data_IF_204201709641
#
_entry.id   IF_204201709641
#
_cell.length_a   1.000
_cell.length_b   1.000
_cell.length_c   1.000
_cell.angle_alpha   90.00
_cell.angle_beta   90.00
_cell.angle_gamma   90.00
#
_symmetry.space_group_name_H-M   'P 1'
#
loop_
_entity.id
_entity.type
_entity.pdbx_description
1 polymer ?
2 non-polymer ?
3 water ?
#
# COMPACT_ATOMS: atom_id res chain seq x y z
N UNK A 2 -9.65 23.44 -3.43
CA UNK A 2 -8.63 22.47 -3.77
C UNK A 2 -9.20 21.05 -3.78
N UNK A 3 -9.43 20.51 -2.58
CA UNK A 3 -9.97 19.15 -2.48
C UNK A 3 -11.40 19.09 -2.97
N UNK A 4 -12.17 20.18 -2.84
CA UNK A 4 -13.54 20.19 -3.34
C UNK A 4 -13.59 20.14 -4.85
N UNK A 5 -12.59 20.73 -5.53
CA UNK A 5 -12.55 20.63 -6.98
C UNK A 5 -12.34 19.19 -7.43
N UNK A 6 -11.57 18.42 -6.67
CA UNK A 6 -11.33 17.01 -6.95
C UNK A 6 -12.42 16.11 -6.40
N UNK A 7 -13.40 16.66 -5.68
CA UNK A 7 -14.46 15.84 -5.11
C UNK A 7 -14.07 15.13 -3.83
N UNK A 8 -13.09 15.64 -3.10
CA UNK A 8 -12.58 15.01 -1.88
C UNK A 8 -12.75 15.94 -0.70
N UNK A 9 -12.68 15.36 0.50
CA UNK A 9 -12.63 16.11 1.75
C UNK A 9 -11.38 15.68 2.52
N UNK A 10 -11.16 16.30 3.68
CA UNK A 10 -9.95 16.03 4.44
C UNK A 10 -9.95 14.62 5.00
N UNK A 11 -11.08 14.15 5.52
CA UNK A 11 -11.19 12.83 6.15
C UNK A 11 -12.13 12.01 5.29
N UNK A 12 -11.57 11.09 4.53
CA UNK A 12 -12.32 10.25 3.60
C UNK A 12 -12.54 8.87 4.18
N UNK A 13 -13.77 8.37 4.18
CA UNK A 13 -14.00 6.95 4.48
C UNK A 13 -13.69 6.10 3.26
N UNK A 14 -13.50 4.80 3.51
CA UNK A 14 -13.09 3.90 2.46
C UNK A 14 -13.62 2.50 2.72
N UNK A 15 -13.98 1.82 1.63
CA UNK A 15 -14.36 0.41 1.64
C UNK A 15 -13.50 -0.30 0.59
N UNK A 16 -12.86 -1.40 1.00
CA UNK A 16 -11.92 -2.12 0.17
C UNK A 16 -12.34 -3.58 0.11
N UNK A 17 -12.42 -4.12 -1.10
CA UNK A 17 -12.77 -5.52 -1.33
C UNK A 17 -11.60 -6.21 -2.01
N UNK A 18 -11.09 -7.27 -1.40
CA UNK A 18 -9.92 -7.99 -1.87
C UNK A 18 -10.32 -9.40 -2.26
N UNK A 19 -9.91 -9.82 -3.45
CA UNK A 19 -10.02 -11.21 -3.89
C UNK A 19 -8.61 -11.77 -4.02
N UNK A 20 -8.32 -12.83 -3.28
CA UNK A 20 -6.97 -13.34 -3.18
C UNK A 20 -6.87 -14.82 -3.51
N UNK A 21 -5.70 -15.20 -4.01
CA UNK A 21 -5.36 -16.59 -4.29
C UNK A 21 -3.89 -16.77 -3.95
N UNK A 22 -3.62 -17.46 -2.84
CA UNK A 22 -2.26 -17.75 -2.42
C UNK A 22 -2.04 -19.25 -2.55
N UNK A 23 -1.12 -19.63 -3.43
CA UNK A 23 -0.94 -21.05 -3.71
C UNK A 23 -2.20 -21.62 -4.32
N UNK A 24 -2.80 -22.61 -3.65
CA UNK A 24 -4.06 -23.18 -4.06
C UNK A 24 -5.22 -22.71 -3.20
N UNK A 25 -4.99 -21.77 -2.28
CA UNK A 25 -6.00 -21.32 -1.35
C UNK A 25 -6.60 -20.01 -1.84
N UNK A 26 -7.87 -20.04 -2.20
CA UNK A 26 -8.60 -18.85 -2.59
C UNK A 26 -9.34 -18.26 -1.38
N UNK A 27 -9.50 -16.94 -1.38
CA UNK A 27 -10.09 -16.27 -0.23
C UNK A 27 -10.57 -14.90 -0.66
N UNK A 28 -11.40 -14.30 0.21
CA UNK A 28 -11.93 -12.96 0.00
C UNK A 28 -11.87 -12.21 1.32
N UNK A 29 -11.56 -10.92 1.25
CA UNK A 29 -11.43 -10.11 2.44
C UNK A 29 -12.09 -8.75 2.23
N UNK A 30 -12.57 -8.17 3.33
CA UNK A 30 -13.22 -6.88 3.32
C UNK A 30 -12.55 -5.96 4.32
N UNK A 31 -12.56 -4.66 4.01
CA UNK A 31 -11.98 -3.68 4.91
C UNK A 31 -12.74 -2.37 4.89
N UNK A 32 -13.11 -1.87 6.07
CA UNK A 32 -13.82 -0.60 6.19
C UNK A 32 -13.00 0.32 7.08
N UNK A 33 -12.87 1.57 6.68
CA UNK A 33 -12.05 2.47 7.48
C UNK A 33 -12.15 3.90 7.02
N UNK A 34 -11.17 4.69 7.44
CA UNK A 34 -11.15 6.11 7.09
C UNK A 34 -9.73 6.63 7.25
N UNK A 35 -9.48 7.79 6.63
CA UNK A 35 -8.15 8.37 6.71
C UNK A 35 -8.15 9.85 6.38
N UNK A 36 -7.01 10.47 6.66
CA UNK A 36 -6.75 11.87 6.34
C UNK A 36 -5.77 11.92 5.18
N UNK A 37 -6.19 12.58 4.09
CA UNK A 37 -5.37 12.65 2.87
C UNK A 37 -4.38 13.80 2.89
N UNK A 38 -4.54 14.77 3.80
CA UNK A 38 -3.56 15.84 3.93
C UNK A 38 -2.44 15.46 4.89
N UNK A 39 -2.78 14.84 6.02
CA UNK A 39 -1.76 14.36 6.95
C UNK A 39 -1.16 13.02 6.52
N UNK A 40 -1.83 12.30 5.62
CA UNK A 40 -1.33 11.03 5.14
C UNK A 40 -1.47 9.90 6.14
N UNK A 41 -2.65 9.78 6.74
CA UNK A 41 -2.92 8.72 7.69
C UNK A 41 -4.15 7.94 7.25
N UNK A 42 -4.21 6.68 7.68
CA UNK A 42 -5.40 5.88 7.40
C UNK A 42 -5.47 4.75 8.41
N UNK A 43 -6.70 4.30 8.67
CA UNK A 43 -6.95 3.20 9.59
C UNK A 43 -8.13 2.41 9.06
N UNK A 44 -7.93 1.10 8.86
CA UNK A 44 -8.96 0.23 8.29
C UNK A 44 -9.07 -1.04 9.13
N UNK A 45 -10.30 -1.50 9.33
CA UNK A 45 -10.62 -2.76 9.97
C UNK A 45 -10.87 -3.80 8.89
N UNK A 46 -10.15 -4.92 8.97
CA UNK A 46 -10.14 -5.94 7.92
C UNK A 46 -10.62 -7.25 8.49
N UNK A 47 -11.45 -7.96 7.72
CA UNK A 47 -11.96 -9.27 8.08
C UNK A 47 -11.93 -10.17 6.85
N UNK A 48 -11.99 -11.48 7.10
CA UNK A 48 -11.98 -12.49 6.05
C UNK A 48 -13.41 -12.96 5.84
N UNK A 49 -13.95 -12.73 4.64
CA UNK A 49 -15.32 -13.11 4.34
C UNK A 49 -15.42 -14.55 3.85
N UNK A 50 -14.50 -14.97 3.00
CA UNK A 50 -14.46 -16.35 2.53
C UNK A 50 -13.01 -16.84 2.55
N UNK A 51 -12.85 -18.13 2.81
CA UNK A 51 -11.54 -18.75 2.85
C UNK A 51 -10.92 -18.86 4.23
N UNK A 52 -11.64 -18.48 5.29
CA UNK A 52 -11.09 -18.59 6.63
C UNK A 52 -11.08 -20.04 7.09
N UNK A 53 -10.05 -20.48 7.82
CA UNK A 53 -8.90 -19.65 8.23
C UNK A 53 -7.78 -19.63 7.20
N UNK A 54 -7.05 -18.52 7.15
CA UNK A 54 -5.96 -18.40 6.18
C UNK A 54 -4.76 -19.23 6.62
N UNK A 55 -4.16 -20.01 5.71
CA UNK A 55 -2.97 -20.78 6.05
C UNK A 55 -1.65 -20.03 5.91
N UNK A 56 -1.70 -18.70 5.77
CA UNK A 56 -0.51 -17.88 5.60
C UNK A 56 -0.61 -16.66 6.51
N UNK A 57 0.50 -15.93 6.62
CA UNK A 57 0.52 -14.73 7.43
C UNK A 57 -0.35 -13.64 6.81
N UNK A 58 -1.15 -12.97 7.65
CA UNK A 58 -2.03 -11.92 7.15
C UNK A 58 -1.25 -10.76 6.57
N UNK A 59 -0.09 -10.44 7.14
CA UNK A 59 0.64 -9.22 6.81
C UNK A 59 1.05 -9.14 5.35
N UNK A 60 0.96 -10.24 4.59
CA UNK A 60 1.32 -10.16 3.18
C UNK A 60 0.30 -9.37 2.37
N UNK A 61 -0.92 -9.22 2.88
CA UNK A 61 -1.95 -8.46 2.19
C UNK A 61 -2.15 -7.07 2.79
N UNK A 62 -1.28 -6.66 3.72
CA UNK A 62 -1.42 -5.34 4.33
C UNK A 62 -1.22 -4.24 3.30
N UNK A 63 -0.24 -4.38 2.41
CA UNK A 63 -0.04 -3.39 1.37
C UNK A 63 -1.14 -3.39 0.32
N UNK A 64 -1.96 -4.43 0.28
CA UNK A 64 -3.10 -4.43 -0.64
C UNK A 64 -4.29 -3.67 -0.08
N UNK A 65 -4.42 -3.62 1.25
CA UNK A 65 -5.48 -2.83 1.87
C UNK A 65 -5.01 -1.40 2.13
N UNK A 67 -3.90 2.45 -0.87
CA UNK A 67 -4.43 3.67 -1.49
C UNK A 67 -3.50 4.85 -1.22
N UNK A 68 -2.72 5.23 -2.22
CA UNK A 68 -1.77 6.32 -2.05
C UNK A 68 -2.41 7.68 -1.96
N UNK A 69 -3.74 7.77 -2.08
CA UNK A 69 -4.41 9.03 -1.79
C UNK A 69 -4.21 9.44 -0.34
N UNK A 70 -3.99 8.46 0.55
CA UNK A 70 -3.70 8.73 1.96
C UNK A 70 -2.20 8.93 2.14
N UNK A 71 -1.71 10.03 1.58
CA UNK A 71 -0.29 10.38 1.68
C UNK A 71 -0.17 11.86 1.96
N UNK A 72 0.69 12.22 2.91
CA UNK A 72 0.95 13.60 3.24
C UNK A 72 1.98 14.23 2.31
N UNK A 73 1.52 15.06 1.38
CA UNK A 73 2.39 15.66 0.37
C UNK A 73 2.64 17.12 0.68
N UNK A 74 3.89 17.56 0.73
CA UNK A 74 4.16 18.99 0.81
C UNK A 74 3.84 19.68 -0.50
N UNK A 75 3.65 21.00 -0.42
CA UNK A 75 3.28 21.77 -1.61
C UNK A 75 4.40 21.81 -2.65
N UNK A 76 5.65 21.58 -2.24
CA UNK A 76 6.79 21.60 -3.16
C UNK A 76 6.94 20.29 -3.94
N UNK A 77 6.12 19.28 -3.64
CA UNK A 77 6.12 18.02 -4.37
C UNK A 77 4.73 17.78 -4.93
N UNK A 78 4.64 17.60 -6.24
CA UNK A 78 3.35 17.43 -6.89
C UNK A 78 2.70 16.11 -6.47
N UNK A 79 1.40 16.18 -6.18
CA UNK A 79 0.64 15.03 -5.70
C UNK A 79 -0.05 14.39 -6.90
N UNK A 80 0.50 13.27 -7.37
CA UNK A 80 -0.07 12.56 -8.51
C UNK A 80 -1.41 11.93 -8.15
N UNK A 81 -1.50 11.32 -6.98
CA UNK A 81 -2.68 10.53 -6.62
C UNK A 81 -3.89 11.43 -6.37
N UNK A 82 -3.71 12.53 -5.64
CA UNK A 82 -4.83 13.45 -5.46
C UNK A 82 -5.21 14.13 -6.77
N UNK A 83 -4.24 14.41 -7.63
CA UNK A 83 -4.55 14.98 -8.94
C UNK A 83 -5.34 14.00 -9.79
N UNK A 84 -5.18 12.69 -9.57
CA UNK A 84 -5.89 11.70 -10.38
C UNK A 84 -7.40 11.74 -10.18
N UNK A 85 -7.88 12.29 -9.08
CA UNK A 85 -9.30 12.28 -8.78
C UNK A 85 -10.00 13.45 -9.47
N UNK A 86 -11.35 13.42 -9.57
CA UNK A 86 -12.38 12.52 -9.01
C UNK A 86 -12.43 11.11 -9.57
N UNK A 87 -11.75 10.85 -10.69
CA UNK A 87 -11.90 9.56 -11.36
C UNK A 87 -11.22 8.43 -10.59
N UNK A 88 -10.10 8.70 -9.96
CA UNK A 88 -9.36 7.69 -9.23
C UNK A 88 -8.12 7.25 -9.98
N UNK A 89 -7.57 6.12 -9.54
CA UNK A 89 -6.35 5.63 -10.16
C UNK A 89 -6.21 4.14 -9.93
N UNK A 90 -5.44 3.49 -10.79
CA UNK A 90 -5.19 2.07 -10.67
C UNK A 90 -3.71 1.83 -10.40
N UNK A 91 -3.38 0.61 -9.99
CA UNK A 91 -1.98 0.25 -9.89
C UNK A 91 -1.79 -1.24 -10.12
N UNK A 92 -0.62 -1.55 -10.69
CA UNK A 92 -0.14 -2.92 -10.83
C UNK A 92 1.16 -3.06 -10.07
N UNK A 93 1.24 -4.07 -9.21
CA UNK A 93 2.28 -4.16 -8.19
C UNK A 93 2.87 -5.56 -8.20
N UNK A 94 4.18 -5.64 -8.37
CA UNK A 94 4.90 -6.92 -8.37
C UNK A 94 5.76 -7.01 -7.12
N UNK A 95 5.69 -8.16 -6.45
CA UNK A 95 6.36 -8.39 -5.19
C UNK A 95 7.20 -9.65 -5.33
N UNK A 96 8.48 -9.55 -4.96
CA UNK A 96 9.35 -10.72 -4.89
C UNK A 96 9.85 -10.87 -3.46
N UNK A 97 9.49 -11.97 -2.82
CA UNK A 97 9.99 -12.24 -1.48
C UNK A 97 11.42 -12.76 -1.55
N UNK A 98 12.15 -12.58 -0.45
CA UNK A 98 13.56 -12.92 -0.41
C UNK A 98 13.83 -14.41 -0.60
N UNK A 99 12.80 -15.26 -0.49
CA UNK A 99 12.96 -16.71 -0.64
C UNK A 99 12.47 -17.22 -1.98
N UNK A 100 12.20 -16.33 -2.94
CA UNK A 100 11.80 -16.72 -4.27
C UNK A 100 10.31 -16.61 -4.55
N UNK A 101 9.48 -16.56 -3.51
CA UNK A 101 8.06 -16.41 -3.74
C UNK A 101 7.73 -15.09 -4.42
N UNK A 102 6.58 -15.06 -5.09
CA UNK A 102 6.17 -13.87 -5.82
C UNK A 102 4.71 -13.57 -5.54
N UNK A 103 4.33 -12.32 -5.81
CA UNK A 103 2.96 -11.87 -5.65
C UNK A 103 2.66 -10.78 -6.68
N UNK A 104 1.41 -10.74 -7.13
CA UNK A 104 0.93 -9.76 -8.09
C UNK A 104 -0.34 -9.14 -7.52
N UNK A 105 -0.38 -7.82 -7.48
CA UNK A 105 -1.47 -7.06 -6.87
C UNK A 105 -1.98 -6.07 -7.91
N UNK A 106 -3.23 -6.22 -8.32
CA UNK A 106 -3.86 -5.30 -9.26
C UNK A 106 -5.03 -4.63 -8.56
N UNK A 107 -5.00 -3.30 -8.48
CA UNK A 107 -6.06 -2.65 -7.71
C UNK A 107 -6.57 -1.42 -8.45
N UNK A 108 -7.84 -1.12 -8.21
CA UNK A 108 -8.51 0.07 -8.73
C UNK A 108 -9.08 0.86 -7.57
N UNK A 109 -8.83 2.16 -7.55
CA UNK A 109 -9.29 3.06 -6.49
C UNK A 109 -10.21 4.08 -7.14
N UNK A 110 -11.49 4.02 -6.79
CA UNK A 110 -12.53 4.88 -7.31
C UNK A 110 -13.06 5.81 -6.22
N UNK A 111 -13.68 6.90 -6.65
CA UNK A 111 -14.34 7.85 -5.76
C UNK A 111 -15.83 7.76 -6.02
N UNK A 112 -16.59 7.27 -5.04
CA UNK A 112 -18.03 7.07 -5.18
C UNK A 112 -18.71 7.58 -3.92
N UNK A 113 -19.53 8.63 -4.07
CA UNK A 113 -20.32 9.20 -2.98
C UNK A 113 -19.41 9.69 -1.84
N UNK A 114 -18.32 10.34 -2.20
CA UNK A 114 -17.39 10.83 -1.19
C UNK A 114 -16.70 9.74 -0.40
N UNK A 115 -16.57 8.55 -0.98
CA UNK A 115 -15.96 7.41 -0.30
C UNK A 115 -15.00 6.71 -1.25
N UNK A 116 -13.81 6.37 -0.76
CA UNK A 116 -12.82 5.66 -1.55
C UNK A 116 -13.21 4.19 -1.63
N UNK A 117 -13.56 3.75 -2.84
CA UNK A 117 -13.94 2.36 -3.09
C UNK A 117 -12.76 1.69 -3.78
N UNK A 118 -12.15 0.72 -3.10
CA UNK A 118 -10.98 0.03 -3.61
C UNK A 118 -11.35 -1.41 -3.94
N UNK A 119 -10.98 -1.86 -5.13
CA UNK A 119 -11.16 -3.25 -5.54
C UNK A 119 -9.79 -3.80 -5.91
N UNK A 120 -9.33 -4.79 -5.16
CA UNK A 120 -7.96 -5.27 -5.28
C UNK A 120 -7.95 -6.79 -5.45
N UNK A 121 -7.08 -7.26 -6.34
CA UNK A 121 -6.86 -8.68 -6.59
C UNK A 121 -5.41 -9.01 -6.23
N UNK A 122 -5.24 -10.01 -5.37
CA UNK A 122 -3.95 -10.40 -4.83
C UNK A 122 -3.70 -11.86 -5.19
N UNK A 123 -2.57 -12.14 -5.83
CA UNK A 123 -2.24 -13.51 -6.22
C UNK A 123 -0.79 -13.81 -5.87
N UNK A 124 -0.57 -14.78 -5.00
CA UNK A 124 0.77 -15.14 -4.57
C UNK A 124 1.07 -16.59 -4.95
N UNK A 125 2.35 -16.86 -5.22
CA UNK A 125 2.76 -18.21 -5.60
C UNK A 125 4.21 -18.44 -5.22
N UNK A 126 4.59 -19.72 -5.21
CA UNK A 126 5.94 -20.17 -4.89
C UNK A 126 6.36 -19.80 -3.47
N UNK A 127 5.40 -19.79 -2.54
CA UNK A 127 5.69 -19.51 -1.15
C UNK A 127 6.23 -20.77 -0.47
N UNK A 128 7.33 -20.64 0.25
CA UNK A 128 7.96 -21.80 0.88
C UNK A 128 7.11 -22.30 2.03
N UNK A 129 6.91 -23.62 2.09
CA UNK A 129 6.07 -24.20 3.13
C UNK A 129 6.69 -24.02 4.52
N UNK A 130 8.02 -24.06 4.61
CA UNK A 130 8.72 -23.91 5.88
C UNK A 130 9.17 -22.48 6.14
N UNK A 131 8.72 -21.51 5.34
CA UNK A 131 9.09 -20.13 5.52
C UNK A 131 8.20 -19.41 6.51
N UNK A 132 8.59 -18.19 6.90
CA UNK A 132 7.82 -17.47 7.92
C UNK A 132 6.42 -17.07 7.49
N UNK A 133 6.15 -17.00 6.18
CA UNK A 133 4.81 -16.64 5.73
C UNK A 133 3.84 -17.79 5.95
N UNK A 134 4.19 -18.99 5.49
CA UNK A 134 3.29 -20.13 5.64
C UNK A 134 3.28 -20.65 7.07
N UNK A 135 4.41 -20.53 7.79
CA UNK A 135 4.45 -20.91 9.20
C UNK A 135 3.90 -19.82 10.12
N UNK A 136 3.60 -18.64 9.58
CA UNK A 136 3.04 -17.53 10.34
C UNK A 136 3.92 -17.16 11.54
N UNK A 137 5.14 -16.75 11.22
CA UNK A 137 6.10 -16.27 12.21
C UNK A 137 6.27 -14.75 12.16
N UNK A 138 5.38 -14.05 11.47
CA UNK A 138 5.49 -12.61 11.26
C UNK A 138 4.66 -11.89 12.32
N UNK A 139 5.28 -10.91 12.98
CA UNK A 139 4.54 -10.09 13.95
C UNK A 139 4.02 -8.81 13.32
N UNK A 140 4.66 -8.31 12.27
CA UNK A 140 4.20 -7.10 11.62
C UNK A 140 5.24 -6.55 10.68
N UNK A 141 4.90 -5.42 10.07
CA UNK A 141 5.78 -4.73 9.14
C UNK A 141 6.58 -3.66 9.86
N UNK A 142 7.80 -3.45 9.38
CA UNK A 142 8.62 -2.33 9.81
C UNK A 142 8.35 -1.13 8.91
N UNK A 143 8.67 0.09 9.37
CA UNK A 143 8.55 1.25 8.48
C UNK A 143 9.42 1.09 7.25
N UNK A 144 9.11 1.84 6.20
CA UNK A 144 9.81 1.70 4.94
C UNK A 144 9.92 3.05 4.25
N UNK A 145 10.73 3.08 3.20
CA UNK A 145 10.88 4.25 2.33
C UNK A 145 10.69 3.79 0.90
N UNK A 146 9.69 4.34 0.21
CA UNK A 146 9.35 3.98 -1.15
C UNK A 146 9.79 5.09 -2.10
N UNK A 147 10.73 4.78 -2.98
CA UNK A 147 11.18 5.74 -3.99
C UNK A 147 10.10 5.92 -5.04
N UNK A 148 9.75 7.18 -5.33
CA UNK A 148 8.72 7.52 -6.30
C UNK A 148 9.34 8.38 -7.40
N UNK A 149 9.05 8.02 -8.65
CA UNK A 149 9.54 8.81 -9.77
C UNK A 149 8.57 8.68 -10.95
N UNK A 150 8.71 9.61 -11.89
CA UNK A 150 7.81 9.70 -13.03
C UNK A 150 8.31 8.84 -14.19
N UNK A 151 7.39 8.14 -14.84
CA UNK A 151 7.65 7.38 -16.05
C UNK A 151 6.60 7.79 -17.07
N UNK A 152 6.91 8.85 -17.83
CA UNK A 152 6.00 9.45 -18.80
C UNK A 152 4.73 9.90 -18.09
N UNK A 153 3.67 9.10 -18.19
CA UNK A 153 2.39 9.45 -17.58
C UNK A 153 2.10 8.67 -16.30
N UNK A 154 2.91 7.66 -15.98
CA UNK A 154 2.72 6.85 -14.79
C UNK A 154 3.70 7.26 -13.70
N UNK A 155 3.46 6.76 -12.49
CA UNK A 155 4.37 6.95 -11.37
C UNK A 155 4.83 5.59 -10.88
N UNK A 156 6.14 5.42 -10.76
CA UNK A 156 6.71 4.16 -10.31
C UNK A 156 7.19 4.34 -8.86
N UNK A 157 6.82 3.38 -8.01
CA UNK A 157 7.32 3.33 -6.65
C UNK A 157 8.00 2.01 -6.35
N UNK A 158 9.22 2.07 -5.82
CA UNK A 158 9.98 0.89 -5.49
C UNK A 158 10.38 0.92 -4.01
N UNK A 159 10.23 -0.21 -3.34
CA UNK A 159 10.55 -0.24 -1.92
C UNK A 159 10.94 -1.65 -1.50
N UNK A 160 11.52 -1.73 -0.30
CA UNK A 160 11.90 -2.98 0.33
C UNK A 160 11.13 -3.03 1.64
N UNK A 161 10.20 -3.96 1.75
CA UNK A 161 9.38 -4.13 2.95
C UNK A 161 10.00 -5.22 3.80
N UNK A 162 10.05 -5.01 5.12
CA UNK A 162 10.65 -5.95 6.05
C UNK A 162 9.62 -6.37 7.08
N UNK A 163 9.28 -7.66 7.09
CA UNK A 163 8.49 -8.25 8.16
C UNK A 163 9.39 -8.56 9.35
N UNK A 164 8.99 -8.12 10.53
CA UNK A 164 9.66 -8.55 11.74
C UNK A 164 9.12 -9.91 12.16
N UNK A 165 10.03 -10.78 12.60
CA UNK A 165 9.66 -12.14 12.99
C UNK A 165 9.61 -12.27 14.50
N UNK A 166 8.99 -13.37 14.96
CA UNK A 166 8.86 -13.62 16.39
C UNK A 166 10.23 -13.72 17.06
N UNK A 167 11.20 -14.30 16.38
CA UNK A 167 12.54 -14.46 16.92
C UNK A 167 13.34 -13.17 16.92
N UNK A 168 12.83 -12.11 16.30
CA UNK A 168 13.57 -10.87 16.17
C UNK A 168 14.23 -10.68 14.83
N UNK A 169 14.35 -11.74 14.03
CA UNK A 169 14.90 -11.63 12.70
C UNK A 169 13.91 -10.91 11.77
N UNK A 170 14.33 -10.69 10.54
CA UNK A 170 13.51 -10.00 9.55
C UNK A 170 13.48 -10.79 8.25
N UNK A 171 12.37 -10.64 7.53
CA UNK A 171 12.13 -11.30 6.25
C UNK A 171 11.62 -10.24 5.28
N UNK A 172 12.35 -9.99 4.21
CA UNK A 172 12.08 -8.84 3.36
C UNK A 172 11.54 -9.26 2.00
N UNK A 173 10.93 -8.29 1.32
CA UNK A 173 10.53 -8.47 -0.07
C UNK A 173 10.67 -7.14 -0.81
N UNK A 174 10.89 -7.25 -2.11
CA UNK A 174 11.02 -6.11 -3.01
C UNK A 174 9.69 -5.86 -3.71
N UNK A 175 9.22 -4.63 -3.68
CA UNK A 175 7.92 -4.25 -4.21
C UNK A 175 8.10 -3.15 -5.24
N UNK A 176 7.55 -3.37 -6.44
CA UNK A 176 7.60 -2.39 -7.52
C UNK A 176 6.18 -2.16 -8.02
N UNK A 177 5.70 -0.93 -7.91
CA UNK A 177 4.33 -0.58 -8.25
C UNK A 177 4.30 0.48 -9.35
N UNK A 178 3.45 0.26 -10.35
CA UNK A 178 3.16 1.24 -11.39
C UNK A 178 1.76 1.76 -11.10
N UNK A 179 1.68 3.05 -10.71
CA UNK A 179 0.43 3.74 -10.48
C UNK A 179 0.09 4.54 -11.72
N UNK A 180 -1.18 4.45 -12.14
CA UNK A 180 -1.66 5.11 -13.36
C UNK A 180 -2.94 5.87 -13.02
N UNK A 181 -2.92 7.18 -13.26
CA UNK A 181 -4.14 7.97 -13.16
C UNK A 181 -5.07 7.61 -14.32
N UNK A 182 -6.37 7.58 -14.03
CA UNK A 182 -7.35 7.20 -15.05
C UNK A 182 -7.55 8.30 -16.09
N UNK A 183 -7.23 9.55 -15.74
CA UNK A 183 -7.31 10.69 -16.65
C UNK A 183 -6.01 11.47 -16.56
N UNK A 184 -5.72 12.31 -17.55
CA UNK A 184 -4.46 13.07 -17.53
C UNK A 184 -4.28 13.89 -16.26
N UNK A 185 -3.02 14.16 -15.95
CA UNK A 185 -2.62 14.89 -14.74
C UNK A 185 -1.84 16.12 -15.18
N UNK A 186 -2.05 17.23 -14.48
CA UNK A 186 -1.43 18.51 -14.85
C UNK A 186 0.09 18.41 -14.80
N UNK A 187 0.65 18.12 -13.63
CA UNK A 187 2.10 18.08 -13.44
C UNK A 187 2.51 16.74 -12.88
N UNK A 188 3.55 16.15 -13.48
CA UNK A 188 4.13 14.90 -12.98
C UNK A 188 5.18 15.21 -11.92
N UNK A 189 5.24 14.41 -10.86
CA UNK A 189 6.17 14.71 -9.76
C UNK A 189 7.61 14.36 -10.11
N UNK A 190 8.52 14.98 -9.38
CA UNK A 190 9.94 14.67 -9.46
C UNK A 190 10.27 13.51 -8.52
N UNK A 191 11.52 13.05 -8.60
CA UNK A 191 11.98 11.96 -7.76
C UNK A 191 11.89 12.35 -6.29
N UNK A 192 11.25 11.49 -5.50
CA UNK A 192 11.13 11.75 -4.06
C UNK A 192 10.93 10.42 -3.34
N UNK A 193 10.61 10.48 -2.06
CA UNK A 193 10.35 9.29 -1.26
C UNK A 193 9.01 9.44 -0.56
N UNK A 194 8.39 8.31 -0.26
CA UNK A 194 7.23 8.24 0.62
C UNK A 194 7.63 7.34 1.78
N UNK A 195 7.76 7.92 2.97
CA UNK A 195 8.02 7.12 4.15
C UNK A 195 6.72 6.54 4.67
N UNK A 196 6.70 5.23 4.87
CA UNK A 196 5.55 4.51 5.38
C UNK A 196 5.83 3.97 6.77
N UNK A 197 4.78 3.91 7.58
CA UNK A 197 4.77 3.14 8.82
C UNK A 197 3.39 2.52 8.92
N UNK A 198 3.31 1.20 8.68
CA UNK A 198 2.06 0.45 8.74
C UNK A 198 2.12 -0.42 9.98
N UNK A 199 1.23 -0.16 10.93
CA UNK A 199 1.18 -0.85 12.21
C UNK A 199 -0.19 -1.49 12.37
N UNK A 200 -0.28 -2.41 13.31
CA UNK A 200 -1.54 -3.07 13.66
C UNK A 200 -1.99 -2.53 15.01
N UNK A 201 -3.02 -1.69 15.00
CA UNK A 201 -3.50 -1.05 16.22
C UNK A 201 -4.44 -1.93 17.02
N UNK A 202 -4.95 -3.01 16.44
CA UNK A 202 -5.81 -3.93 17.17
C UNK A 202 -5.78 -5.29 16.48
N UNK A 203 -5.53 -6.33 17.27
CA UNK A 203 -5.51 -7.70 16.78
C UNK A 203 -6.44 -8.50 17.68
N UNK A 204 -7.65 -8.79 17.20
CA UNK A 204 -8.64 -9.55 17.95
C UNK A 204 -8.91 -10.84 17.18
N UNK A 205 -8.26 -11.93 17.61
CA UNK A 205 -8.41 -13.19 16.91
C UNK A 205 -9.76 -13.84 17.19
N UNK A 206 -10.36 -13.56 18.34
CA UNK A 206 -11.68 -14.11 18.63
C UNK A 206 -12.75 -13.50 17.75
N UNK A 207 -12.57 -12.25 17.32
CA UNK A 207 -13.55 -11.59 16.47
C UNK A 207 -13.24 -11.69 15.00
N UNK A 208 -12.05 -12.14 14.63
CA UNK A 208 -11.68 -12.23 13.23
C UNK A 208 -11.46 -10.89 12.57
N UNK A 209 -11.03 -9.89 13.34
CA UNK A 209 -10.80 -8.54 12.83
C UNK A 209 -9.37 -8.13 13.10
N UNK A 210 -8.78 -7.41 12.15
CA UNK A 210 -7.45 -6.81 12.31
C UNK A 210 -7.54 -5.37 11.88
N UNK A 211 -7.22 -4.44 12.77
CA UNK A 211 -7.24 -3.01 12.47
C UNK A 211 -5.81 -2.57 12.22
N UNK A 212 -5.56 -2.02 11.04
CA UNK A 212 -4.23 -1.55 10.67
C UNK A 212 -4.27 -0.06 10.35
N UNK A 213 -3.20 0.63 10.74
CA UNK A 213 -3.05 2.06 10.55
C UNK A 213 -1.76 2.33 9.80
N UNK A 214 -1.86 3.07 8.70
CA UNK A 214 -0.70 3.43 7.89
C UNK A 214 -0.51 4.94 7.93
N UNK A 215 0.73 5.37 8.16
CA UNK A 215 1.13 6.75 8.02
C UNK A 215 2.09 6.85 6.84
N UNK A 216 1.81 7.75 5.90
CA UNK A 216 2.62 7.90 4.69
C UNK A 216 2.92 9.38 4.48
N UNK A 217 4.19 9.73 4.50
CA UNK A 217 4.64 11.12 4.36
C UNK A 217 5.60 11.21 3.19
N UNK A 218 5.25 12.03 2.20
CA UNK A 218 6.12 12.27 1.05
C UNK A 218 7.13 13.36 1.38
N UNK A 219 8.36 13.18 0.91
CA UNK A 219 9.42 14.13 1.18
C UNK A 219 10.59 13.86 0.25
N UNK A 220 11.42 14.89 0.06
CA UNK A 220 12.69 14.72 -0.61
C UNK A 220 13.73 14.20 0.39
N UNK A 221 14.95 13.97 -0.11
CA UNK A 221 16.03 13.56 0.78
C UNK A 221 16.36 14.67 1.77
N UNK A 222 16.60 14.29 3.02
CA UNK A 222 16.99 15.25 4.05
C UNK A 222 18.49 15.55 4.06
N UNK A 223 19.24 14.95 3.14
CA UNK A 223 20.66 15.24 2.97
C UNK A 223 20.78 16.28 1.87
N UNK A 224 21.41 17.41 2.17
CA UNK A 224 21.52 18.50 1.21
C UNK A 224 22.46 18.10 0.08
N UNK A 225 22.00 18.28 -1.15
CA UNK A 225 22.83 17.99 -2.33
C UNK A 225 24.02 18.94 -2.37
N UNK A 226 25.22 18.37 -2.55
CA UNK A 226 26.43 19.18 -2.56
C UNK A 226 26.40 20.14 -3.74
N UNK A 227 26.77 21.39 -3.48
CA UNK A 227 26.72 22.44 -4.50
C UNK A 227 27.59 22.08 -5.69
N UNK A 228 27.02 22.21 -6.89
CA UNK A 228 27.78 21.96 -8.10
C UNK A 228 28.07 20.50 -8.38
N UNK A 229 27.32 19.58 -7.79
CA UNK A 229 27.55 18.15 -7.98
C UNK A 229 26.49 17.57 -8.91
N UNK A 230 26.80 16.42 -9.48
CA UNK A 230 25.90 15.70 -10.36
C UNK A 230 25.35 14.46 -9.65
N UNK A 231 24.10 14.07 -9.96
CA UNK A 231 23.19 14.69 -10.93
C UNK A 231 22.53 15.97 -10.43
X LIG B 1 -7.80 -4.86 -11.28
X LIG B 1 -7.54 -3.49 -11.43
X LIG B 1 -8.70 -5.04 -10.05
X LIG B 1 -9.76 -4.13 -10.16
X LIG B 1 -9.30 -6.44 -9.94
X LIG B 1 -10.28 -6.41 -8.94
X LIG C 1 17.29 -12.89 7.14
X LIG C 1 16.83 -11.93 6.23
X LIG C 1 16.46 -14.15 6.96
X LIG C 1 15.48 -14.19 7.96
X LIG C 1 17.29 -15.44 7.07
X LIG C 1 17.26 -15.86 8.41
#
# INVERSE_FOLDING_TARGET
MDLAKLGLKEVMPTKINLEGLVGDHAFSMEGVGEGNILEGTQEVKISVTKGAPLPFAFDIVSVAFXNRAYTGYPEEISDYFLQSFPEGFTYERNIRYQDGGTAIVKSDISLEDGKFIVNVDFKAKDLRRMGPVMQQDIVGMQPSYESMYTNVTSVIGECIIAFKLQTGKHFTYHMRTVYKSKKPVETMPLYHFIQHRLVKTNVDTASGYVVQHETAIAAHSTIKKIEGSLP
GOL C1 O1 C2 O2 C3 O3
GOL C1 O1 C2 O2 C3 O3
#
